data_IF_824613804738
#
_entry.id   IF_824613804738
#
_cell.length_a   1.000
_cell.length_b   1.000
_cell.length_c   1.000
_cell.angle_alpha   90.00
_cell.angle_beta   90.00
_cell.angle_gamma   90.00
#
_symmetry.space_group_name_H-M   'P 1'
#
loop_
_entity.id
_entity.type
_entity.pdbx_description
1 polymer ?
#
# COMPACT_ATOMS: atom_id res chain seq x y z
N UNK A 1 -15.86 14.32 37.38
CA UNK A 1 -16.35 13.35 36.68
C UNK A 1 -17.14 13.24 35.59
N UNK A 2 -16.70 12.74 34.56
CA UNK A 2 -16.17 12.53 33.24
C UNK A 2 -15.03 12.21 32.44
N UNK A 3 -15.00 11.05 32.56
CA UNK A 3 -13.48 10.33 31.85
C UNK A 3 -13.94 10.73 30.49
N UNK A 4 -12.81 10.36 29.19
CA UNK A 4 -13.14 10.13 27.77
C UNK A 4 -13.01 8.89 27.73
N UNK A 5 -13.45 7.96 27.11
CA UNK A 5 -12.88 6.40 26.92
C UNK A 5 -11.58 6.78 26.04
N UNK A 6 -10.48 5.89 25.97
CA UNK A 6 -10.04 4.52 25.88
C UNK A 6 -9.01 4.78 24.00
N UNK A 7 -8.30 5.44 24.23
CA UNK A 7 -6.94 5.36 23.45
C UNK A 7 -6.72 3.79 23.26
N UNK A 8 -7.12 2.77 22.74
CA UNK A 8 -6.89 1.03 22.36
C UNK A 8 -5.70 1.53 21.45
N UNK A 9 -4.19 1.84 21.47
CA UNK A 9 -3.35 1.12 20.58
C UNK A 9 -3.35 -0.25 20.58
N UNK A 10 -3.39 -0.95 19.65
CA UNK A 10 -3.23 -2.41 19.13
C UNK A 10 -1.85 -2.63 18.72
N UNK A 11 -1.27 -2.83 19.29
CA UNK A 11 0.51 -3.25 18.85
C UNK A 11 0.22 -4.95 18.11
N UNK A 12 1.26 -4.64 17.12
CA UNK A 12 1.21 -5.77 15.83
C UNK A 12 1.50 -6.83 16.13
N UNK A 13 0.78 -7.84 15.07
CA UNK A 13 1.32 -8.90 14.89
C UNK A 13 0.13 -9.78 13.63
N UNK A 14 1.00 -10.18 12.33
CA UNK A 14 -0.06 -10.81 11.61
C UNK A 14 -0.72 -11.62 12.73
N UNK A 15 -1.88 -12.11 12.07
CA UNK A 15 -2.35 -13.02 12.40
C UNK A 15 -2.70 -14.33 11.30
N UNK A 16 -2.61 -15.44 11.61
CA UNK A 16 -2.58 -16.87 11.54
C UNK A 16 -3.70 -17.10 10.83
N UNK A 17 -4.05 -17.64 9.77
CA UNK A 17 -5.14 -18.06 8.55
C UNK A 17 -6.72 -18.68 9.61
N UNK A 18 -7.67 -17.91 9.83
CA UNK A 18 -8.78 -18.78 10.64
C UNK A 18 -9.28 -18.09 11.64
N UNK A 19 -10.18 -17.07 12.02
CA UNK A 19 -11.29 -17.17 12.53
C UNK A 19 -11.92 -15.12 12.57
N UNK A 20 -12.56 -14.91 12.19
CA UNK A 20 -13.49 -13.57 12.36
C UNK A 20 -12.52 -12.37 12.95
N UNK A 21 -11.51 -12.45 12.08
CA UNK A 21 -10.43 -10.48 12.20
C UNK A 21 -10.49 -10.20 10.98
N UNK A 22 -10.21 -8.89 11.23
CA UNK A 22 -9.85 -7.90 9.76
C UNK A 22 -9.29 -8.50 9.05
N UNK A 23 -9.02 -8.81 7.64
CA UNK A 23 -8.17 -9.05 6.69
C UNK A 23 -7.05 -7.75 6.28
N UNK A 24 -6.28 -7.59 5.86
CA UNK A 24 -5.72 -6.70 4.81
C UNK A 24 -6.73 -6.72 3.30
N UNK A 25 -7.02 -5.64 3.23
CA UNK A 25 -7.96 -5.24 1.47
C UNK A 25 -7.16 -4.15 0.87
N UNK A 26 -6.70 -3.06 1.47
CA UNK A 26 -5.71 -2.02 0.56
C UNK A 26 -5.24 -1.34 1.69
N UNK A 27 -4.00 -0.93 0.78
CA UNK A 27 -2.83 -0.07 0.92
C UNK A 27 -2.64 1.34 -0.10
N UNK A 28 -2.82 2.67 0.49
CA UNK A 28 -2.51 3.60 -0.29
C UNK A 28 -1.81 4.64 0.46
N UNK A 29 -1.57 5.67 -0.35
CA UNK A 29 -0.56 6.83 0.01
C UNK A 29 -1.55 7.56 0.58
N UNK A 30 -1.14 8.33 1.79
CA UNK A 30 -2.44 9.36 2.73
C UNK A 30 -2.75 10.53 1.57
N UNK A 31 -2.71 10.94 0.39
CA UNK A 31 -3.11 11.37 -0.14
C UNK A 31 -4.25 10.93 -0.82
N UNK A 32 -4.47 9.27 -0.97
CA UNK A 32 -5.37 8.47 -1.59
C UNK A 32 -6.21 8.27 -0.49
N UNK A 33 -5.77 8.10 0.76
CA UNK A 33 -6.61 7.88 1.75
C UNK A 33 -8.50 7.96 2.00
N UNK A 34 -8.91 9.40 1.55
CA UNK A 34 -10.50 9.57 2.05
C UNK A 34 -11.18 8.89 0.24
N UNK A 35 -10.10 9.22 -0.63
CA UNK A 35 -10.96 8.30 -1.93
C UNK A 35 -10.84 7.11 -1.79
N UNK A 36 -9.84 5.98 -1.13
CA UNK A 36 -9.47 5.00 -0.86
C UNK A 36 -10.66 4.30 0.05
N UNK A 37 -11.23 5.17 1.00
CA UNK A 37 -12.57 4.93 2.34
C UNK A 37 -13.51 4.84 1.58
N UNK A 38 -14.06 5.78 0.55
CA UNK A 38 -15.20 6.19 -0.26
C UNK A 38 -15.71 4.99 -1.42
N UNK A 39 -14.61 4.38 -2.01
CA UNK A 39 -14.46 3.80 -2.78
C UNK A 39 -14.90 2.16 -2.40
N UNK A 40 -14.49 1.94 -0.87
CA UNK A 40 -14.22 0.25 -0.63
C UNK A 40 -15.91 0.75 0.07
N UNK A 41 -16.00 1.47 0.69
CA UNK A 41 -17.79 1.77 1.26
C UNK A 41 -19.06 1.68 -0.08
N UNK A 42 -18.65 2.15 -1.13
CA UNK A 42 -19.38 2.33 -2.29
C UNK A 42 -19.33 0.84 -2.95
N UNK A 43 -18.33 0.40 -3.43
CA UNK A 43 -18.15 -0.88 -3.68
C UNK A 43 -18.75 -2.25 -3.26
N UNK A 44 -18.46 -2.36 -1.69
CA UNK A 44 -18.88 -3.15 -0.67
C UNK A 44 -19.49 -2.64 0.60
N UNK A 45 -20.23 -2.60 0.08
CA UNK A 45 -21.61 -2.07 1.17
C UNK A 45 -22.13 -2.93 2.71
N UNK A 46 -21.65 -4.22 1.87
CA UNK A 46 -21.85 -5.48 3.07
C UNK A 46 -20.50 -5.89 3.75
N UNK A 47 -19.63 -4.78 3.86
CA UNK A 47 -18.74 -5.03 4.85
C UNK A 47 -18.35 -4.01 5.50
N UNK A 48 -17.15 -4.33 6.74
CA UNK A 48 -16.74 -3.51 7.23
C UNK A 48 -15.47 -3.02 7.07
N UNK A 49 -14.74 -1.88 7.45
CA UNK A 49 -13.72 -1.39 7.08
C UNK A 49 -13.14 -0.95 8.21
N UNK A 50 -11.80 -1.25 8.63
CA UNK A 50 -10.71 -0.38 9.37
C UNK A 50 -9.41 0.24 9.03
N UNK A 51 -9.58 1.76 9.29
CA UNK A 51 -8.22 1.99 8.85
C UNK A 51 -6.80 3.01 9.15
N UNK A 52 -5.65 2.28 9.48
CA UNK A 52 -4.97 3.09 10.11
C UNK A 52 -3.87 3.58 9.57
N UNK A 53 -3.61 4.86 9.76
CA UNK A 53 -2.24 5.28 9.31
C UNK A 53 -0.57 4.33 9.89
N UNK A 54 -0.15 3.86 8.74
CA UNK A 54 1.34 3.30 9.28
C UNK A 54 2.26 3.28 8.69
N UNK A 55 3.43 4.82 9.12
CA UNK A 55 4.67 4.88 8.98
C UNK A 55 3.74 6.12 7.52
N UNK A 56 4.24 5.91 6.33
CA UNK A 56 3.67 6.67 4.95
C UNK A 56 2.79 6.24 4.26
N UNK A 57 2.16 5.60 5.04
CA UNK A 57 0.83 4.48 4.19
C UNK A 57 -0.10 4.73 5.35
N UNK A 58 -1.40 4.54 4.32
CA UNK A 58 -2.60 4.29 5.04
C UNK A 58 -3.17 2.66 4.40
N UNK A 59 -3.35 2.05 6.00
CA UNK A 59 -3.53 0.48 5.62
C UNK A 59 -5.44 0.99 5.75
N UNK A 60 -5.93 -0.63 4.98
CA UNK A 60 -7.20 -0.57 5.41
C UNK A 60 -7.52 -2.46 5.48
N UNK A 61 -8.14 -2.88 6.26
CA UNK A 61 -8.81 -4.05 6.56
C UNK A 61 -10.32 -4.19 6.54
N UNK A 62 -10.60 -5.16 6.13
CA UNK A 62 -12.01 -5.93 5.71
C UNK A 62 -12.37 -7.03 6.95
N UNK A 63 -13.76 -6.69 7.03
CA UNK A 63 -14.42 -8.01 7.63
C UNK A 63 -16.19 -7.86 6.65
N UNK A 64 -16.07 -9.10 6.29
CA UNK A 64 -15.68 -10.01 5.72
C UNK A 64 -14.36 -9.67 4.89
N UNK A 65 -13.36 -10.64 4.66
CA UNK A 65 -12.43 -10.69 4.03
C UNK A 65 -13.13 -10.17 2.56
N UNK A 66 -12.34 -9.48 1.75
CA UNK A 66 -12.57 -9.25 0.04
C UNK A 66 -12.06 -10.46 -0.43
N UNK A 67 -12.52 -11.34 -1.16
CA UNK A 67 -12.68 -11.95 -2.06
C UNK A 67 -11.90 -11.95 -2.99
N UNK A 68 -11.16 -12.83 -3.89
CA UNK A 68 -10.37 -12.44 -5.02
C UNK A 68 -11.34 -11.58 -6.63
N UNK A 69 -12.52 -11.97 -6.54
CA UNK A 69 -13.25 -10.97 -7.80
C UNK A 69 -13.35 -9.41 -6.89
N UNK A 70 -13.65 -9.47 -5.79
CA UNK A 70 -13.56 -8.06 -5.03
C UNK A 70 -12.74 -7.48 -5.10
N UNK A 71 -11.39 -8.10 -4.83
CA UNK A 71 -10.09 -7.27 -4.48
C UNK A 71 -9.94 -6.96 -6.62
N UNK A 72 -10.25 -7.65 -7.23
CA UNK A 72 -10.23 -7.52 -8.82
C UNK A 72 -10.71 -6.53 -9.10
N UNK A 73 -12.15 -6.27 -8.69
CA UNK A 73 -13.15 -4.98 -8.76
C UNK A 73 -12.66 -3.92 -8.35
N UNK A 74 -11.89 -3.80 -7.15
CA UNK A 74 -11.00 -2.73 -6.28
C UNK A 74 -9.71 -2.43 -7.14
N UNK A 75 -9.33 -3.08 -7.76
CA UNK A 75 -7.79 -3.29 -8.26
C UNK A 75 -8.63 -2.30 -9.53
N UNK A 76 -9.68 -2.80 -10.34
CA UNK A 76 -10.40 -2.13 -12.13
C UNK A 76 -9.95 -0.62 -11.17
N UNK A 77 -11.08 -0.27 -10.44
CA UNK A 77 -11.28 1.27 -10.41
C UNK A 77 -10.27 1.98 -9.79
N UNK A 78 -9.06 1.24 -8.88
CA UNK A 78 -7.88 2.13 -8.91
C UNK A 78 -7.26 2.13 -9.97
N UNK A 79 -7.13 1.95 -10.88
CA UNK A 79 -5.99 1.73 -12.29
C UNK A 79 -6.87 2.58 -13.04
N UNK A 80 -8.40 2.85 -12.73
CA UNK A 80 -8.79 3.87 -13.75
C UNK A 80 -8.61 5.12 -12.58
N UNK A 81 -8.53 5.03 -11.56
CA UNK A 81 -8.25 6.38 -10.65
C UNK A 81 -6.73 6.91 -11.31
N UNK A 82 -5.75 5.95 -11.15
CA UNK A 82 -4.08 6.02 -11.07
C UNK A 82 -4.07 6.57 -12.54
N UNK A 83 -4.94 6.63 -13.64
CA UNK A 83 -4.30 6.89 -15.32
C UNK A 83 -5.00 7.85 -14.98
N UNK A 84 -5.89 8.86 -14.20
CA UNK A 84 -6.37 9.93 -14.25
C UNK A 84 -5.04 11.15 -14.35
N UNK A 85 -5.17 12.11 -15.44
CA UNK A 85 -4.00 13.14 -15.53
C UNK A 85 -3.28 14.15 -14.20
N UNK A 86 -4.28 13.90 -13.06
CA UNK A 86 -3.61 14.46 -12.08
C UNK A 86 -2.59 13.41 -11.32
N UNK A 87 -2.59 12.03 -11.39
CA UNK A 87 -2.58 11.20 -10.54
C UNK A 87 -1.39 10.54 -11.52
N UNK A 88 -1.52 10.27 -13.04
CA UNK A 88 -0.30 9.97 -13.58
C UNK A 88 0.39 10.86 -13.79
N UNK A 89 0.74 12.08 -14.04
CA UNK A 89 1.52 13.22 -13.66
C UNK A 89 2.82 13.26 -12.63
N UNK A 90 2.15 12.55 -11.45
CA UNK A 90 2.51 11.75 -10.19
C UNK A 90 2.99 10.52 -10.06
N UNK A 91 3.22 9.66 -11.17
CA UNK A 91 3.40 8.75 -11.39
C UNK A 91 2.47 7.45 -10.40
N UNK A 92 1.17 7.51 -10.17
CA UNK A 92 0.73 6.86 -9.28
C UNK A 92 0.56 5.73 -9.89
N UNK A 93 0.71 4.37 -8.81
CA UNK A 93 0.36 3.41 -9.25
C UNK A 93 -0.66 2.60 -8.88
N UNK A 94 -1.17 1.76 -9.03
CA UNK A 94 -2.09 0.66 -8.50
C UNK A 94 -1.60 -0.95 -8.71
N UNK A 95 -1.53 -2.02 -7.63
CA UNK A 95 -1.39 -2.67 -8.09
C UNK A 95 -2.16 -3.93 -7.10
N UNK A 96 -1.62 -5.31 -7.37
CA UNK A 96 -2.37 -5.84 -6.03
C UNK A 96 -1.03 -6.40 -5.58
N UNK A 97 -0.82 -6.61 -4.25
CA UNK A 97 0.51 -7.38 -3.73
C UNK A 97 -0.40 -8.47 -3.22
N UNK A 98 0.28 -9.74 -2.71
CA UNK A 98 0.32 -11.55 -2.00
C UNK A 98 1.32 -11.56 -1.95
N UNK A 99 1.28 -11.38 0.09
CA UNK A 99 2.89 -11.81 0.72
C UNK A 99 2.23 -13.04 2.12
N UNK A 100 3.34 -13.11 3.18
CA UNK A 100 2.85 -13.46 4.00
C UNK A 100 1.64 -12.98 4.61
N UNK A 101 0.86 -11.84 4.72
CA UNK A 101 0.02 -10.86 5.54
C UNK A 101 -0.76 -11.55 4.66
N UNK A 102 -1.01 -11.35 3.28
CA UNK A 102 -2.33 -12.00 2.83
C UNK A 102 -1.83 -11.60 1.60
N UNK A 103 -3.49 -11.26 1.04
CA UNK A 103 -3.47 -10.15 -0.40
C UNK A 103 -4.44 -9.20 -0.28
N UNK A 104 -3.65 -8.15 -0.40
CA UNK A 104 -4.60 -6.72 -1.02
C UNK A 104 -3.53 -5.71 -1.99
N UNK A 105 -4.82 -5.26 -2.18
CA UNK A 105 -4.89 -3.95 -3.18
C UNK A 105 -4.25 -2.94 -3.17
N UNK A 106 -3.11 -2.46 -3.80
CA UNK A 106 -2.64 -1.12 -3.12
C UNK A 106 -2.48 -0.01 -4.06
N UNK A 107 -2.47 1.49 -3.91
CA UNK A 107 -2.37 2.60 -4.65
C UNK A 107 -1.97 3.46 -4.09
N UNK A 108 -0.62 3.31 -4.28
CA UNK A 108 0.06 4.47 -4.47
C UNK A 108 0.93 5.56 -4.95
N UNK A 109 1.48 6.48 -4.27
CA UNK A 109 1.91 7.54 -4.94
C UNK A 109 3.62 7.13 -4.77
N UNK A 110 4.25 7.59 -5.33
CA UNK A 110 5.63 7.64 -5.00
C UNK A 110 6.42 8.75 -4.46
N UNK A 111 7.44 9.01 -3.29
CA UNK A 111 7.25 9.49 -2.66
C UNK A 111 9.04 10.02 -3.31
N UNK A 112 9.29 11.06 -3.15
CA UNK A 112 10.49 11.96 -3.69
C UNK A 112 11.79 11.26 -3.05
N UNK A 113 12.82 10.96 -3.81
CA UNK A 113 14.09 10.35 -3.32
C UNK A 113 14.63 11.05 -1.97
N UNK A 114 14.38 12.43 -1.74
CA UNK A 114 14.71 13.08 -0.55
C UNK A 114 13.84 13.15 0.47
N UNK A 115 12.86 12.88 0.44
CA UNK A 115 11.56 12.87 1.39
C UNK A 115 12.05 11.35 1.69
N UNK A 116 12.42 10.44 1.27
CA UNK A 116 12.32 9.05 2.11
C UNK A 116 12.77 8.85 3.56
N UNK A 117 12.46 8.06 4.44
CA UNK A 117 13.22 8.50 6.20
C UNK A 117 12.99 6.96 6.46
N UNK A 118 13.26 6.23 5.82
CA UNK A 118 13.07 4.84 5.99
C UNK A 118 12.27 3.79 6.16
N UNK A 119 12.32 2.46 5.71
CA UNK A 119 10.63 1.46 5.86
C UNK A 119 10.11 1.21 4.54
N UNK A 120 9.23 0.15 4.34
CA UNK A 120 9.09 0.28 2.96
C UNK A 120 7.96 1.43 2.06
N UNK A 121 9.06 1.66 1.03
CA UNK A 121 8.02 2.70 0.20
C UNK A 121 8.16 2.38 -1.51
N UNK A 122 6.98 2.73 -1.99
CA UNK A 122 7.46 3.09 -3.19
C UNK A 122 8.28 4.85 -3.58
N UNK A 123 9.64 4.49 -4.26
CA UNK A 123 9.94 6.03 -4.25
C UNK A 123 10.83 6.16 -5.60
N UNK A 124 10.55 7.58 -6.04
CA UNK A 124 11.02 7.92 -7.68
C UNK A 124 10.03 9.62 -7.82
N UNK A 125 10.14 10.09 -8.62
CA UNK A 125 10.45 9.36 -9.71
C UNK A 125 11.82 9.60 -10.45
N UNK A 126 12.76 8.81 -10.57
CA UNK A 126 14.11 8.68 -11.44
C UNK A 126 13.81 9.02 -12.96
N UNK A 127 14.98 9.27 -13.47
CA UNK A 127 15.18 9.94 -14.56
C UNK A 127 15.73 8.46 -15.55
N UNK A 128 16.50 7.69 -15.06
CA UNK A 128 17.68 6.52 -15.60
C UNK A 128 17.16 5.43 -14.22
N UNK A 129 17.29 4.15 -14.98
CA UNK A 129 17.19 3.27 -14.55
C UNK A 129 18.35 2.34 -13.53
N UNK A 130 19.49 3.04 -13.73
CA UNK A 130 21.03 3.31 -13.47
C UNK A 130 20.60 4.46 -12.10
N UNK A 131 19.98 5.37 -11.99
CA UNK A 131 19.99 6.74 -11.25
C UNK A 131 19.23 5.76 -9.70
N UNK A 132 17.99 4.80 -10.43
CA UNK A 132 17.24 4.39 -9.09
C UNK A 132 18.08 3.24 -8.74
N UNK A 133 18.67 2.24 -9.36
CA UNK A 133 19.42 1.53 -8.92
C UNK A 133 20.71 1.84 -7.78
N UNK A 134 21.05 2.66 -8.40
CA UNK A 134 22.00 3.95 -7.59
C UNK A 134 21.49 4.51 -6.14
N UNK A 135 20.51 4.82 -6.34
CA UNK A 135 20.02 5.51 -5.25
C UNK A 135 19.45 4.08 -4.11
N UNK A 136 19.11 3.49 -4.53
CA UNK A 136 18.56 1.97 -3.84
C UNK A 136 19.48 1.27 -3.13
N UNK A 137 20.67 1.45 -3.85
CA UNK A 137 22.31 0.71 -3.35
C UNK A 137 22.58 1.92 -2.01
N UNK A 138 22.56 2.98 -1.92
CA UNK A 138 22.95 3.60 -1.15
C UNK A 138 22.03 3.94 0.05
N UNK A 139 20.98 3.40 -0.16
CA UNK A 139 20.41 3.46 1.50
C UNK A 139 19.93 2.47 2.01
N UNK A 140 20.64 0.92 1.36
CA UNK A 140 19.88 -0.40 2.35
C UNK A 140 20.10 -0.11 3.38
N UNK A 141 18.39 -0.65 4.04
CA UNK A 141 18.01 -0.87 5.22
C UNK A 141 18.26 -2.22 5.56
N UNK A 142 18.47 -2.50 6.63
CA UNK A 142 18.84 -4.02 6.71
C UNK A 142 17.26 -4.39 6.72
N UNK A 143 16.73 -5.81 6.16
CA UNK A 143 15.91 -6.28 6.19
C UNK A 143 14.86 -5.88 4.94
N UNK A 144 15.02 -4.50 3.89
CA UNK A 144 14.80 -4.51 3.09
C UNK A 144 14.97 -4.87 2.01
N UNK A 145 14.52 -5.47 0.77
CA UNK A 145 14.28 -5.93 -0.50
C UNK A 145 14.16 -4.23 -1.79
N UNK A 146 14.94 -4.03 -2.74
CA UNK A 146 14.43 -3.47 -3.68
C UNK A 146 14.35 -3.69 -4.69
N UNK A 147 13.03 -3.43 -5.43
CA UNK A 147 13.26 -3.47 -7.02
C UNK A 147 12.97 -2.05 -8.12
N UNK A 148 13.51 -2.39 -9.51
CA UNK A 148 13.32 -1.30 -9.38
C UNK A 148 11.99 -1.32 -11.27
N UNK A 149 11.25 -0.20 -11.22
CA UNK A 149 10.36 -0.61 -12.10
C UNK A 149 9.82 0.85 -13.31
N UNK A 150 9.39 0.81 -14.03
CA UNK A 150 9.03 1.55 -15.27
C UNK A 150 7.60 2.20 -15.03
N UNK A 151 7.26 3.73 -14.71
CA UNK A 151 5.85 4.03 -14.53
C UNK A 151 5.84 5.60 -15.51
N UNK A 152 5.31 5.43 -16.62
CA UNK A 152 4.93 6.80 -16.86
C UNK A 152 5.94 7.34 -17.73
N UNK A 153 7.17 6.77 -18.32
CA UNK A 153 7.97 7.00 -18.25
C UNK A 153 9.46 7.34 -17.68
N UNK A 154 8.63 7.29 -16.52
CA UNK A 154 10.14 7.33 -15.39
C UNK A 154 10.34 6.01 -14.62
N UNK A 155 11.46 5.84 -13.87
CA UNK A 155 11.64 4.99 -13.12
C UNK A 155 11.63 4.73 -11.52
N UNK A 156 11.01 4.23 -11.10
CA UNK A 156 10.79 4.47 -9.55
C UNK A 156 11.28 2.91 -8.69
N UNK A 157 11.86 2.81 -7.79
CA UNK A 157 12.36 1.76 -6.76
C UNK A 157 10.86 1.27 -6.15
N UNK A 158 11.00 0.04 -5.54
CA UNK A 158 9.92 -0.24 -4.53
C UNK A 158 10.81 -1.16 -4.10
N UNK A 159 10.50 -0.48 -2.56
CA UNK A 159 11.44 -1.12 -0.97
C UNK A 159 10.27 -2.01 -0.06
N UNK A 160 10.44 -2.92 0.05
CA UNK A 160 9.72 -3.81 0.92
C UNK A 160 10.62 -4.71 1.71
N UNK A 161 10.03 -5.67 2.69
CA UNK A 161 10.40 -6.35 3.50
C UNK A 161 10.75 -8.00 2.65
N UNK A 162 12.21 -8.18 2.96
CA UNK A 162 12.34 -9.24 2.44
C UNK A 162 11.66 -10.61 3.02
N UNK A 163 11.30 -10.65 4.32
CA UNK A 163 10.74 -11.58 4.45
C UNK A 163 9.19 -12.19 3.64
N UNK A 164 8.62 -10.84 3.13
CA UNK A 164 7.31 -11.05 1.93
C UNK A 164 7.22 -11.72 1.09
N UNK A 165 8.62 -11.86 0.29
CA UNK A 165 8.42 -12.85 -0.85
C UNK A 165 8.76 -14.03 -0.49
N UNK A 166 7.84 -15.02 -0.10
CA UNK A 166 7.70 -16.39 -0.30
C UNK A 166 6.22 -17.14 -0.47
N UNK A 167 5.99 -17.48 -0.51
CA UNK A 167 6.01 -18.95 -1.47
C UNK A 167 5.34 -18.94 -3.14
N UNK A 168 6.01 -19.71 -3.91
CA UNK A 168 5.26 -20.51 -5.15
C UNK A 168 3.85 -20.93 -5.22
#
# INVERSE_FOLDING_TARGET
MTTLPGDERAPGRAGAPGTGGFTPAMRCSPELADVAAQLLSVLFPDRRFVGAAEGDWCDFAARPALAAPDSRRLLNHLQALVERPEWARRHAVAREVADAAGRRVEALVPLAPAAYRGGEALVGPFAAEADAAAWAAGVQVRGLAADTLRVGGAWLVDLFRLGELLAD
#
